data_IF_758140563812
#
_entry.id   IF_758140563812
#
_cell.length_a   1.000
_cell.length_b   1.000
_cell.length_c   1.000
_cell.angle_alpha   90.00
_cell.angle_beta   90.00
_cell.angle_gamma   90.00
#
_symmetry.space_group_name_H-M   'P 1'
#
loop_
_entity.id
_entity.type
_entity.pdbx_description
1 polymer ?
#
# COMPACT_ATOMS: atom_id res chain seq x y z
N UNK A 1 21.89 -6.17 -23.38
CA UNK A 1 20.98 -7.09 -23.84
C UNK A 1 19.89 -5.90 -24.09
N UNK A 2 19.12 -6.74 -25.53
CA UNK A 2 17.78 -6.13 -25.93
C UNK A 2 16.66 -6.97 -25.18
N UNK A 3 15.51 -5.99 -24.93
CA UNK A 3 14.77 -6.43 -24.44
C UNK A 3 13.93 -7.60 -25.43
N UNK A 4 14.15 -9.09 -24.41
CA UNK A 4 13.54 -10.14 -24.79
C UNK A 4 11.93 -9.63 -25.06
N UNK A 5 11.21 -8.54 -25.82
CA UNK A 5 9.99 -8.77 -26.21
C UNK A 5 9.94 -9.56 -26.79
N UNK A 6 9.29 -10.71 -26.36
CA UNK A 6 8.50 -11.53 -26.70
C UNK A 6 7.20 -11.17 -26.46
N UNK A 7 6.63 -10.26 -27.44
CA UNK A 7 5.33 -10.25 -27.73
C UNK A 7 4.36 -11.95 -28.02
N UNK A 8 3.90 -12.21 -26.85
CA UNK A 8 3.40 -12.93 -26.35
C UNK A 8 1.76 -13.01 -26.34
N UNK A 9 1.38 -13.52 -27.27
CA UNK A 9 -0.12 -13.42 -27.69
C UNK A 9 -0.74 -14.27 -25.90
N UNK A 10 -1.63 -13.71 -25.41
CA UNK A 10 -2.43 -14.16 -24.54
C UNK A 10 -2.71 -15.62 -24.55
N UNK A 11 -1.91 -16.69 -24.69
CA UNK A 11 -2.59 -18.06 -24.14
C UNK A 11 -3.98 -17.97 -23.10
N UNK A 12 -5.07 -18.30 -24.52
CA UNK A 12 -5.95 -18.58 -23.40
C UNK A 12 -5.75 -19.29 -23.00
N UNK A 13 -6.42 -19.68 -21.62
CA UNK A 13 -6.90 -20.40 -20.53
C UNK A 13 -5.98 -20.14 -19.17
N UNK A 14 -4.98 -18.96 -19.37
CA UNK A 14 -3.94 -18.78 -18.29
C UNK A 14 -4.91 -18.61 -16.93
N UNK A 15 -4.50 -19.11 -15.80
CA UNK A 15 -4.49 -18.49 -14.73
C UNK A 15 -3.82 -17.54 -13.96
N UNK A 16 -3.88 -16.21 -13.88
CA UNK A 16 -3.35 -15.54 -13.53
C UNK A 16 -3.54 -15.00 -12.10
N UNK A 17 -4.27 -16.19 -11.33
CA UNK A 17 -4.52 -16.31 -9.58
C UNK A 17 -3.35 -17.62 -9.29
N UNK A 18 -2.03 -17.53 -9.60
CA UNK A 18 -1.33 -18.53 -9.42
C UNK A 18 -0.16 -18.45 -8.59
N UNK A 19 0.14 -19.00 -7.70
CA UNK A 19 2.00 -18.66 -6.72
C UNK A 19 2.84 -19.57 -7.26
N UNK A 20 4.07 -18.93 -6.54
CA UNK A 20 5.23 -19.46 -7.32
C UNK A 20 5.90 -18.72 -9.15
N UNK A 21 6.46 -19.85 -9.49
CA UNK A 21 7.47 -18.97 -10.83
C UNK A 21 6.02 -19.53 -12.08
N UNK A 22 6.44 -18.54 -13.15
CA UNK A 22 5.96 -18.91 -13.98
C UNK A 22 6.72 -19.26 -14.92
N UNK A 23 6.69 -20.75 -15.78
CA UNK A 23 7.63 -21.29 -16.58
C UNK A 23 8.66 -20.96 -17.82
N UNK A 24 8.00 -20.16 -18.30
CA UNK A 24 8.37 -19.23 -19.54
C UNK A 24 9.48 -18.13 -18.77
N UNK A 25 9.26 -17.59 -17.72
CA UNK A 25 9.69 -16.47 -17.44
C UNK A 25 10.66 -16.95 -16.05
N UNK A 26 12.31 -16.87 -16.54
CA UNK A 26 13.36 -17.20 -15.22
C UNK A 26 13.42 -15.62 -14.71
N UNK A 27 14.23 -15.93 -13.74
CA UNK A 27 15.20 -14.78 -12.41
C UNK A 27 15.64 -14.33 -13.79
N UNK A 28 15.25 -12.88 -13.99
CA UNK A 28 16.13 -11.69 -14.60
C UNK A 28 15.74 -11.61 -16.02
N UNK A 29 13.92 -11.94 -16.48
CA UNK A 29 13.25 -11.68 -17.79
C UNK A 29 12.65 -10.22 -17.47
N UNK A 30 12.38 -9.79 -18.57
CA UNK A 30 12.56 -8.20 -18.56
C UNK A 30 11.53 -7.59 -19.45
N UNK A 31 10.62 -6.92 -19.49
CA UNK A 31 9.44 -5.81 -19.84
C UNK A 31 9.45 -5.00 -20.14
N UNK A 32 9.17 -4.17 -21.50
CA UNK A 32 9.42 -2.73 -21.69
C UNK A 32 8.58 -1.68 -20.63
N UNK A 33 7.47 -2.49 -20.21
CA UNK A 33 6.01 -1.84 -20.08
C UNK A 33 5.33 -2.29 -18.98
N UNK A 34 3.94 -1.87 -18.33
CA UNK A 34 3.26 -2.61 -17.29
C UNK A 34 2.23 -3.69 -18.34
N UNK A 35 1.81 -3.62 -19.48
CA UNK A 35 0.84 -3.81 -20.28
C UNK A 35 1.69 -5.35 -20.63
N UNK A 36 2.59 -5.52 -20.85
CA UNK A 36 3.61 -6.49 -21.36
C UNK A 36 4.04 -7.94 -20.53
N UNK A 37 4.23 -6.85 -19.16
CA UNK A 37 4.53 -7.58 -17.74
C UNK A 37 3.09 -8.61 -17.04
N UNK A 38 2.03 -7.53 -17.47
CA UNK A 38 0.42 -8.15 -17.06
C UNK A 38 0.63 -9.44 -18.50
N UNK A 39 0.68 -9.28 -19.48
CA UNK A 39 0.23 -10.18 -20.71
C UNK A 39 1.28 -11.42 -20.64
N UNK A 40 2.35 -11.18 -20.01
CA UNK A 40 2.89 -12.14 -19.55
C UNK A 40 2.81 -13.29 -18.42
N UNK A 41 1.74 -12.96 -17.46
CA UNK A 41 0.88 -13.34 -16.33
C UNK A 41 1.93 -13.47 -14.70
N UNK A 42 3.05 -12.77 -15.08
CA UNK A 42 4.06 -12.70 -13.69
C UNK A 42 3.24 -11.51 -12.80
N UNK A 43 2.78 -10.17 -13.56
CA UNK A 43 2.12 -9.43 -12.85
C UNK A 43 0.66 -8.84 -13.41
N UNK A 44 -0.31 -9.71 -13.01
CA UNK A 44 -1.38 -9.35 -13.70
C UNK A 44 -2.29 -7.84 -13.38
N UNK A 45 -1.52 -7.14 -12.93
CA UNK A 45 -2.45 -6.20 -12.33
C UNK A 45 -1.63 -4.35 -12.94
N UNK A 46 -2.71 -3.64 -14.06
CA UNK A 46 -2.03 -2.55 -14.89
C UNK A 46 -1.80 -1.32 -14.08
N UNK A 47 -2.06 -0.94 -13.04
CA UNK A 47 -1.89 0.16 -12.29
C UNK A 47 -1.16 0.13 -10.57
N UNK A 48 -2.23 -1.21 -10.09
CA UNK A 48 -1.39 -1.47 -8.33
C UNK A 48 -0.32 -2.15 -8.50
N UNK A 49 0.36 -2.14 -7.27
CA UNK A 49 1.22 -2.43 -7.09
C UNK A 49 1.81 -4.33 -6.87
N UNK A 50 0.20 -4.24 -6.29
CA UNK A 50 0.07 -5.67 -5.44
C UNK A 50 -0.84 -6.40 -6.34
N UNK A 51 -0.81 -7.60 -6.84
CA UNK A 51 -1.59 -8.47 -7.40
C UNK A 51 -1.86 -9.88 -6.47
N UNK A 52 -3.20 -9.66 -5.64
CA UNK A 52 -3.76 -10.75 -4.87
C UNK A 52 -5.07 -10.86 -4.78
N UNK A 53 -5.36 -11.56 -3.91
CA UNK A 53 -7.22 -11.48 -2.95
C UNK A 53 -6.90 -11.81 -1.49
N UNK A 54 -7.52 -11.29 -0.57
CA UNK A 54 -7.04 -11.15 0.43
C UNK A 54 -7.54 -12.56 1.25
N UNK A 55 -8.30 -13.30 0.61
CA UNK A 55 -8.68 -14.57 1.19
C UNK A 55 -8.01 -15.65 0.97
N UNK A 56 -7.02 -15.22 -0.04
CA UNK A 56 -6.08 -16.75 -0.28
C UNK A 56 -4.61 -16.12 -0.42
N UNK A 57 -4.25 -14.66 -0.41
CA UNK A 57 -2.94 -14.24 -0.65
C UNK A 57 -2.59 -13.33 -1.50
N UNK A 58 -1.65 -13.17 -1.73
CA UNK A 58 -0.67 -12.03 -2.64
C UNK A 58 -0.13 -12.99 -3.79
N UNK A 59 0.06 -12.53 -5.17
CA UNK A 59 0.53 -13.44 -6.29
C UNK A 59 2.04 -12.96 -6.39
N UNK A 60 1.81 -11.77 -6.97
CA UNK A 60 2.70 -10.78 -7.08
C UNK A 60 2.85 -9.24 -6.46
N UNK A 61 4.43 -8.78 -6.61
CA UNK A 61 3.95 -7.26 -6.46
C UNK A 61 5.47 -6.53 -7.55
N UNK A 62 5.07 -5.33 -7.53
CA UNK A 62 5.94 -4.76 -8.59
C UNK A 62 6.24 -3.69 -7.33
N UNK A 63 7.97 -3.35 -7.56
CA UNK A 63 8.78 -2.04 -6.81
C UNK A 63 8.68 -1.28 -7.63
N UNK A 64 8.43 -0.27 -7.77
CA UNK A 64 8.33 0.60 -8.99
C UNK A 64 8.52 2.26 -8.81
N UNK A 65 8.93 2.39 -7.20
CA UNK A 65 8.95 3.58 -6.34
C UNK A 65 7.37 4.14 -6.08
N UNK A 66 7.43 5.10 -5.06
CA UNK A 66 6.02 5.94 -5.17
C UNK A 66 5.27 5.41 -2.88
N UNK A 67 6.19 5.17 -2.52
CA UNK A 67 5.67 5.31 -0.82
C UNK A 67 7.28 5.70 -0.20
N UNK A 68 7.40 6.48 0.48
CA UNK A 68 8.76 7.14 1.31
C UNK A 68 9.64 6.44 1.86
N UNK A 69 8.01 4.94 2.35
CA UNK A 69 8.93 4.57 3.67
C UNK A 69 9.17 2.79 3.05
N UNK A 70 9.95 2.59 1.82
CA UNK A 70 9.88 1.72 1.29
C UNK A 70 12.07 1.29 0.81
N UNK A 71 12.40 0.51 1.55
CA UNK A 71 13.50 0.22 1.90
C UNK A 71 13.85 -0.94 0.99
N UNK A 72 15.02 -1.00 -0.43
CA UNK A 72 15.16 -2.33 -0.87
C UNK A 72 16.50 -2.86 -1.19
N UNK A 73 17.10 -3.34 0.41
CA UNK A 73 18.57 -4.31 0.25
C UNK A 73 18.76 -5.50 -0.91
N UNK A 74 17.76 -6.07 -2.05
CA UNK A 74 17.54 -6.48 -2.67
C UNK A 74 17.65 -7.83 -2.01
N UNK A 75 18.16 -9.23 -1.58
CA UNK A 75 17.72 -9.99 -0.70
C UNK A 75 16.69 -9.83 0.22
N UNK A 76 16.38 -8.74 0.43
CA UNK A 76 15.57 -8.15 1.53
C UNK A 76 15.12 -6.91 0.83
N UNK A 77 13.88 -6.16 1.37
CA UNK A 77 13.33 -5.31 1.59
C UNK A 77 12.30 -5.18 2.14
N UNK A 78 11.66 -3.70 2.67
CA UNK A 78 10.29 -3.43 3.61
C UNK A 78 9.37 -2.62 2.59
N UNK A 79 7.77 -2.80 2.09
CA UNK A 79 7.14 -2.87 1.05
C UNK A 79 6.31 -2.02 2.05
N UNK A 80 5.63 -0.67 1.19
CA UNK A 80 4.34 0.11 2.00
C UNK A 80 3.28 -0.65 1.03
N UNK A 81 2.37 -0.83 2.21
CA UNK A 81 0.93 -1.32 1.21
C UNK A 81 0.32 0.04 0.57
N UNK A 82 -0.99 -0.74 -0.19
CA UNK A 82 -1.82 0.23 -0.95
C UNK A 82 -2.83 1.34 -0.05
N UNK A 83 -3.02 2.56 -0.63
CA UNK A 83 -4.22 3.30 -0.33
C UNK A 83 -3.92 4.03 0.78
N UNK A 84 -4.92 5.14 1.19
CA UNK A 84 -5.22 6.26 2.10
C UNK A 84 -4.14 7.44 1.34
N UNK A 85 -4.05 7.48 -0.24
CA UNK A 85 -3.43 8.29 -0.57
C UNK A 85 -4.41 9.06 -1.69
N UNK A 86 -4.44 10.41 -1.98
CA UNK A 86 -5.32 11.13 -2.46
C UNK A 86 -5.80 10.51 -3.83
N UNK A 87 -6.87 10.92 -4.70
CA UNK A 87 -6.93 10.81 -5.71
C UNK A 87 -5.95 11.26 -6.83
N UNK A 88 -5.73 10.86 -8.13
CA UNK A 88 -5.12 11.58 -8.52
C UNK A 88 -6.02 12.54 -9.27
N UNK A 89 -5.17 13.69 -8.91
CA UNK A 89 -5.46 15.24 -9.60
C UNK A 89 -5.28 14.85 -11.21
N UNK A 90 -5.92 15.38 -12.12
CA UNK A 90 -5.84 14.97 -13.54
C UNK A 90 -4.43 15.72 -14.09
N UNK A 91 -3.70 15.53 -14.86
CA UNK A 91 -2.44 15.44 -14.93
C UNK A 91 -1.47 15.55 -14.05
N UNK A 92 -1.44 15.09 -12.78
CA UNK A 92 -0.66 15.16 -11.98
C UNK A 92 0.37 14.07 -12.45
N UNK A 93 1.83 14.06 -12.86
CA UNK A 93 2.15 12.74 -12.72
C UNK A 93 2.73 11.67 -11.73
N UNK A 94 2.38 12.62 -10.36
CA UNK A 94 2.24 11.91 -9.07
C UNK A 94 1.81 12.28 -8.42
N UNK A 95 0.53 11.56 -7.63
CA UNK A 95 0.30 12.18 -6.27
C UNK A 95 -0.05 11.33 -4.85
N UNK A 96 1.22 10.67 -4.96
CA UNK A 96 1.20 9.56 -4.28
C UNK A 96 1.66 10.04 -2.42
N UNK A 97 0.96 11.19 -2.32
CA UNK A 97 0.92 11.72 -1.18
C UNK A 97 -0.22 11.00 -0.08
N UNK A 98 0.14 10.20 1.14
CA UNK A 98 -0.66 9.58 2.08
C UNK A 98 -1.51 10.87 2.46
N UNK A 99 -3.02 10.71 2.96
CA UNK A 99 -4.01 11.88 3.93
C UNK A 99 -4.31 11.22 4.49
N UNK A 100 -4.84 9.71 4.46
CA UNK A 100 -5.38 9.31 5.62
C UNK A 100 -4.57 7.78 6.06
N UNK A 101 -5.06 7.12 7.00
CA UNK A 101 -4.55 5.61 7.57
C UNK A 101 -4.56 4.73 6.09
N UNK A 102 -4.05 3.80 6.32
CA UNK A 102 -4.53 2.35 5.49
C UNK A 102 -4.79 1.46 6.08
N UNK A 103 -5.42 0.64 5.46
CA UNK A 103 -6.19 -0.41 6.27
C UNK A 103 -5.86 -1.82 5.73
N UNK A 104 -6.38 -2.92 6.37
CA UNK A 104 -6.11 -4.01 6.26
C UNK A 104 -7.16 -4.83 4.95
N UNK A 105 -7.06 -4.43 4.02
CA UNK A 105 -7.97 -4.45 2.89
C UNK A 105 -7.26 -4.63 1.39
N UNK A 106 -8.32 -5.54 0.56
CA UNK A 106 -7.56 -6.10 -0.79
C UNK A 106 -5.64 -6.14 -0.53
N UNK A 107 -5.57 -5.54 -1.41
CA UNK A 107 -3.42 -6.29 -1.63
C UNK A 107 -3.42 -6.68 -0.27
N UNK A 108 -3.67 -5.36 0.23
CA UNK A 108 -2.60 -5.43 1.83
C UNK A 108 -3.43 -6.07 3.18
N UNK A 109 -4.60 -6.94 2.79
CA UNK A 109 -4.82 -8.21 3.10
C UNK A 109 -4.46 -9.64 2.40
N UNK A 110 -4.83 -9.75 1.31
CA UNK A 110 -3.77 -10.02 0.46
C UNK A 110 -2.23 -10.97 0.91
N UNK A 111 -1.05 -9.96 1.09
CA UNK A 111 0.24 -9.38 1.39
C UNK A 111 0.59 -10.20 3.09
N UNK A 112 -1.04 -9.78 4.18
CA UNK A 112 -0.63 -10.27 5.23
C UNK A 112 -1.45 -12.01 5.37
N UNK A 113 -2.24 -11.88 4.19
CA UNK A 113 -2.36 -13.58 4.33
C UNK A 113 -1.58 -14.88 3.49
N UNK A 114 -0.91 -14.08 2.53
CA UNK A 114 0.73 -14.49 2.60
C UNK A 114 1.58 -14.57 3.64
N UNK A 115 1.63 -13.44 4.30
CA UNK A 115 2.28 -13.40 5.22
C UNK A 115 2.17 -15.16 6.60
N UNK A 116 1.16 -15.15 6.73
CA UNK A 116 0.55 -16.02 7.75
C UNK A 116 0.34 -16.94 7.09
N UNK A 117 0.26 -17.86 6.19
CA UNK A 117 -0.13 -18.44 5.28
C UNK A 117 1.41 -19.16 4.37
N UNK A 118 2.36 -18.06 4.58
CA UNK A 118 3.91 -18.33 4.13
C UNK A 118 3.66 -19.15 2.52
N UNK A 119 2.90 -18.25 1.91
CA UNK A 119 3.00 -18.05 0.26
C UNK A 119 3.99 -17.28 -0.53
N UNK A 120 4.79 -17.81 -1.64
CA UNK A 120 5.54 -17.05 -2.29
C UNK A 120 4.77 -16.66 -2.46
N UNK A 121 5.71 -14.98 -3.10
CA UNK A 121 5.20 -14.11 -3.76
C UNK A 121 5.90 -13.62 -4.99
N UNK A 122 5.85 -13.18 -6.06
CA UNK A 122 6.64 -13.17 -7.65
C UNK A 122 7.35 -11.13 -7.32
N UNK A 123 8.12 -10.87 -7.24
CA UNK A 123 8.73 -9.36 -6.89
C UNK A 123 9.24 -9.20 -8.37
N UNK A 124 8.63 -8.24 -8.48
CA UNK A 124 9.43 -7.28 -10.38
C UNK A 124 9.63 -5.54 -9.79
N UNK A 125 10.80 -5.62 -10.12
CA UNK A 125 11.20 -4.08 -9.98
C UNK A 125 11.29 -3.65 -11.32
N UNK A 126 10.79 -2.28 -11.06
CA UNK A 126 10.70 -1.59 -12.47
C UNK A 126 11.95 -0.29 -12.20
N UNK A 127 12.45 0.18 -13.15
CA UNK A 127 13.03 1.33 -13.44
C UNK A 127 12.96 2.73 -12.97
N UNK A 128 11.69 3.15 -12.79
CA UNK A 128 10.98 3.93 -11.92
C UNK A 128 11.99 3.89 -10.15
N UNK A 129 12.33 2.62 -9.81
CA UNK A 129 12.06 2.85 -8.42
C UNK A 129 14.00 3.30 -7.61
N UNK A 130 13.70 3.82 -6.80
CA UNK A 130 15.20 4.63 -6.27
C UNK A 130 15.68 3.52 -5.68
N UNK A 131 16.53 2.80 -6.11
CA UNK A 131 17.31 1.50 -5.28
C UNK A 131 18.53 1.42 -6.54
N UNK A 132 19.30 0.83 -6.23
CA UNK A 132 20.53 0.16 -6.95
C UNK A 132 20.20 -0.88 -7.29
N UNK A 133 19.03 -1.79 -6.68
CA UNK A 133 18.69 -3.18 -7.93
C UNK A 133 18.04 -2.71 -8.54
N UNK A 134 17.21 -1.78 -8.98
CA UNK A 134 16.13 -1.61 -9.98
C UNK A 134 16.77 -1.57 -11.44
N UNK A 135 16.48 -2.43 -12.09
CA UNK A 135 16.82 -2.54 -13.76
C UNK A 135 17.45 -0.66 -14.43
N UNK A 136 17.75 -1.05 -14.83
CA UNK A 136 18.23 0.51 -15.49
C UNK A 136 17.19 0.93 -16.59
N UNK A 137 16.36 0.51 -17.23
CA UNK A 137 15.44 0.06 -17.69
C UNK A 137 14.14 -0.75 -17.82
N UNK A 138 12.52 -0.05 -18.00
CA UNK A 138 11.60 -1.14 -17.96
C UNK A 138 11.16 -1.84 -16.57
N UNK A 139 10.58 -3.11 -16.47
CA UNK A 139 10.43 -4.23 -15.61
C UNK A 139 11.02 -5.47 -15.65
N UNK A 140 12.07 -5.84 -14.27
CA UNK A 140 13.03 -6.76 -14.18
C UNK A 140 11.94 -8.41 -13.17
N UNK A 141 11.69 -9.35 -13.05
CA UNK A 141 11.00 -10.38 -12.39
C UNK A 141 12.76 -10.69 -11.78
N UNK A 142 12.67 -10.60 -10.58
CA UNK A 142 13.84 -10.91 -9.24
C UNK A 142 13.75 -11.97 -8.51
N UNK A 143 12.38 -13.08 -8.77
CA UNK A 143 11.80 -13.97 -8.24
C UNK A 143 11.41 -14.35 -7.33
N UNK A 144 11.45 -15.21 -6.50
CA UNK A 144 9.95 -15.25 -5.26
C UNK A 144 10.81 -15.30 -4.03
N UNK A 145 9.56 -14.30 -3.55
CA UNK A 145 9.93 -14.05 -1.69
C UNK A 145 8.76 -14.19 -1.19
N UNK A 146 9.67 -14.55 0.42
CA UNK A 146 8.34 -14.24 1.52
C UNK A 146 8.34 -13.60 1.88
N UNK A 147 7.01 -13.11 2.31
CA UNK A 147 6.25 -12.11 3.38
C UNK A 147 6.34 -12.59 4.80
N UNK A 148 7.91 -12.25 5.55
CA UNK A 148 8.17 -12.25 7.30
C UNK A 148 7.23 -11.89 8.09
N UNK A 149 7.38 -10.48 7.84
CA UNK A 149 6.56 -9.95 8.82
C UNK A 149 5.54 -8.74 7.93
N UNK A 150 4.28 -8.49 9.00
CA UNK A 150 3.34 -7.50 8.37
C UNK A 150 2.41 -6.97 9.45
N UNK A 151 3.33 -5.22 9.37
CA UNK A 151 2.73 -4.99 10.40
C UNK A 151 2.37 -3.05 10.24
N UNK A 152 1.84 -2.24 10.79
CA UNK A 152 1.49 -1.38 10.89
C UNK A 152 2.18 -0.08 11.77
N UNK A 153 2.91 0.89 11.09
CA UNK A 153 3.33 2.20 11.86
C UNK A 153 2.98 3.67 11.10
N UNK A 154 3.28 4.45 12.21
CA UNK A 154 2.90 5.79 11.58
C UNK A 154 4.20 6.22 10.42
N UNK A 155 3.65 6.25 9.16
CA UNK A 155 4.90 6.82 7.82
C UNK A 155 5.66 8.26 8.43
N UNK A 156 6.17 8.53 6.87
CA UNK A 156 6.76 9.65 7.10
C UNK A 156 5.86 11.27 7.06
N UNK A 157 4.56 10.98 6.77
CA UNK A 157 3.49 12.05 7.13
C UNK A 157 2.13 11.72 8.57
N UNK A 158 2.93 11.00 9.74
CA UNK A 158 2.03 10.37 10.17
C UNK A 158 0.67 9.60 10.45
N UNK A 159 0.25 9.23 9.31
CA UNK A 159 -0.43 8.25 8.77
C UNK A 159 -0.29 7.14 9.35
N UNK A 160 -1.03 6.38 9.44
CA UNK A 160 -0.98 4.32 9.48
C UNK A 160 -0.63 4.11 8.10
N UNK A 161 0.66 3.59 7.85
CA UNK A 161 0.81 2.84 6.90
C UNK A 161 1.09 1.01 7.38
N UNK A 162 0.78 0.24 6.47
CA UNK A 162 0.53 -1.22 5.87
C UNK A 162 2.03 -1.17 5.60
N UNK A 163 3.54 -2.20 6.76
CA UNK A 163 4.54 -2.09 5.78
C UNK A 163 4.39 -3.89 5.81
N UNK A 164 5.54 -4.43 4.65
CA UNK A 164 5.92 -5.76 4.92
C UNK A 164 7.15 -6.15 4.62
N UNK A 165 7.71 -7.18 5.15
CA UNK A 165 8.71 -7.43 5.23
C UNK A 165 9.16 -8.43 4.26
N UNK A 166 9.65 -8.71 2.88
CA UNK A 166 10.21 -9.48 2.30
C UNK A 166 11.57 -9.85 2.59
N UNK A 167 11.47 -11.21 2.04
CA UNK A 167 12.60 -12.05 2.22
C UNK A 167 13.19 -12.84 1.21
N UNK A 168 14.13 -13.47 0.32
CA UNK A 168 13.93 -13.77 -1.05
C UNK A 168 13.67 -15.18 -0.32
N UNK A 169 13.53 -16.23 -1.38
CA UNK A 169 13.07 -17.64 -0.79
C UNK A 169 14.83 -18.01 -1.82
N UNK A 170 14.89 -18.82 -1.00
CA UNK A 170 16.52 -19.97 -1.76
C UNK A 170 16.10 -20.53 -2.38
N UNK A 171 16.96 -21.09 -2.71
CA UNK A 171 18.01 -21.93 -4.63
C UNK A 171 16.74 -21.59 -5.80
N UNK A 172 17.09 -20.24 -6.26
CA UNK A 172 16.29 -19.68 -7.02
C UNK A 172 17.96 -18.78 -8.08
N UNK A 173 18.14 -18.97 -8.98
CA UNK A 173 19.25 -18.15 -9.23
C UNK A 173 19.22 -16.75 -9.07
N UNK A 174 20.60 -16.54 -8.74
CA UNK A 174 21.34 -15.30 -7.99
C UNK A 174 20.28 -13.94 -8.20
N UNK A 175 20.46 -12.94 -7.53
CA UNK A 175 19.27 -11.78 -7.75
C UNK A 175 20.33 -11.15 -9.12
N UNK A 176 19.93 -10.54 -10.13
CA UNK A 176 20.39 -9.73 -10.91
C UNK A 176 21.16 -8.45 -10.29
N UNK A 177 22.75 -8.64 -10.21
CA UNK A 177 23.50 -7.32 -9.15
C UNK A 177 23.14 -6.55 -9.01
N UNK A 178 23.04 -5.13 -8.20
CA UNK A 178 22.40 -3.96 -8.49
C UNK A 178 23.61 -3.59 -9.83
N UNK A 179 23.21 -2.10 -10.23
CA UNK A 179 23.68 -1.30 -11.67
C UNK A 179 24.54 -0.48 -11.09
N UNK A 180 25.88 -1.14 -11.15
CA UNK A 180 27.26 -0.58 -10.49
C UNK A 180 27.21 1.05 -11.09
N UNK A 181 26.13 1.11 -12.04
CA UNK A 181 26.06 2.48 -12.60
C UNK A 181 24.96 3.27 -13.13
N UNK A 182 24.10 3.65 -11.90
CA UNK A 182 23.11 4.73 -12.40
C UNK A 182 23.64 6.01 -13.31
N UNK A 183 23.06 7.00 -14.03
CA UNK A 183 23.59 7.99 -14.36
C UNK A 183 23.02 9.03 -13.67
N UNK A 184 24.18 9.89 -13.18
CA UNK A 184 23.88 10.88 -11.85
C UNK A 184 22.85 11.78 -12.19
N UNK A 185 22.34 12.16 -13.55
CA UNK A 185 21.41 12.99 -14.27
C UNK A 185 20.21 12.51 -13.41
N UNK A 186 19.70 11.56 -12.28
CA UNK A 186 18.65 11.26 -11.76
C UNK A 186 18.56 11.80 -10.22
N UNK A 187 20.15 12.43 -9.41
CA UNK A 187 19.77 12.57 -8.32
C UNK A 187 19.40 14.06 -7.78
N UNK A 188 18.68 14.89 -8.82
CA UNK A 188 18.18 16.60 -8.72
C UNK A 188 16.78 16.22 -9.06
N UNK A 189 16.42 16.36 -7.50
CA UNK A 189 15.04 17.05 -6.76
C UNK A 189 15.07 16.81 -5.18
N UNK A 190 15.59 16.42 -4.52
CA UNK A 190 15.69 16.42 -3.01
C UNK A 190 16.32 17.59 -2.56
N UNK A 191 15.34 18.51 -1.88
CA UNK A 191 15.96 19.52 -0.72
C UNK A 191 16.35 20.89 -1.58
N UNK A 192 15.39 22.08 -1.60
CA UNK A 192 15.84 23.14 -1.51
C UNK A 192 14.62 23.61 -0.12
N UNK A 193 14.66 23.15 1.22
CA UNK A 193 14.56 23.35 2.48
C UNK A 193 15.69 23.52 3.46
N UNK A 194 15.72 25.27 2.98
CA UNK A 194 16.84 25.32 3.90
C UNK A 194 15.82 26.01 5.09
N UNK A 195 17.10 25.68 6.21
CA UNK A 195 16.63 25.80 7.57
C UNK A 195 16.68 27.32 7.61
N UNK A 196 15.44 27.89 7.78
CA UNK A 196 15.32 29.14 8.23
C UNK A 196 15.26 29.42 10.10
N UNK A 197 16.34 29.75 10.36
CA UNK A 197 16.58 29.89 11.91
C UNK A 197 15.24 30.77 12.56
N UNK A 198 15.28 30.50 13.73
CA UNK A 198 13.74 30.49 14.32
C UNK A 198 14.06 32.29 14.86
N UNK A 199 13.76 33.42 13.87
CA UNK A 199 13.42 34.34 15.04
C UNK A 199 12.50 34.73 15.61
N UNK A 200 12.33 34.90 16.79
CA UNK A 200 11.52 35.33 17.12
C UNK A 200 10.63 36.29 17.46
N UNK A 201 9.37 36.13 16.56
CA UNK A 201 8.40 37.31 16.57
C UNK A 201 7.93 37.40 17.92
N UNK A 202 8.54 38.94 18.34
CA UNK A 202 7.93 39.37 19.40
C UNK A 202 6.51 39.63 19.37
N UNK A 203 5.93 39.19 20.36
CA UNK A 203 4.25 39.59 20.67
C UNK A 203 4.72 40.90 21.64
N UNK A 204 4.64 41.75 20.81
CA UNK A 204 4.42 43.70 21.59
C UNK A 204 3.25 43.21 22.03
N UNK A 205 3.24 43.05 23.22
CA UNK A 205 2.22 43.93 24.36
C UNK A 205 1.99 44.98 24.07
N UNK A 206 1.33 46.64 24.50
CA UNK A 206 1.08 47.16 24.26
C UNK A 206 0.20 47.14 25.15
N UNK A 207 1.35 47.71 26.68
CA UNK A 207 0.75 48.42 27.77
C UNK A 207 0.17 49.56 27.22
N UNK A 208 -0.88 50.14 27.94
CA UNK A 208 -1.89 51.38 27.89
C UNK A 208 -2.58 51.26 29.14
N UNK A 209 -1.17 52.28 29.98
CA UNK A 209 -1.66 52.72 31.37
C UNK A 209 -2.77 53.67 31.46
N UNK A 210 -3.74 53.77 32.38
CA UNK A 210 -4.78 54.71 32.54
C UNK A 210 -5.69 54.51 33.77
N UNK A 211 -4.92 54.63 34.94
CA UNK A 211 -5.77 54.82 36.23
C UNK A 211 -7.18 55.70 36.17
N UNK A 212 -7.76 54.95 37.07
CA UNK A 212 -8.95 55.79 37.74
C UNK A 212 -10.52 54.99 36.94
N UNK A 213 -11.93 55.11 37.68
CA UNK A 213 -12.16 54.87 38.95
C UNK A 213 -13.47 53.88 38.98
N UNK A 214 -13.82 53.94 40.34
CA UNK A 214 -15.13 53.15 40.82
C UNK A 214 -16.41 53.35 39.89
N UNK A 215 -16.88 52.16 39.70
CA UNK A 215 -18.52 51.54 41.06
C UNK A 215 -19.13 51.21 40.16
N UNK A 216 -19.84 50.10 41.03
CA UNK A 216 -21.42 50.14 40.71
C UNK A 216 -22.04 48.56 40.29
N UNK A 217 -22.35 47.76 40.92
CA UNK A 217 -23.39 47.05 41.05
C UNK A 217 -23.49 45.65 40.02
N UNK A 218 -23.86 44.58 39.79
CA UNK A 218 -24.99 44.04 40.73
C UNK A 218 -25.14 42.60 39.97
N UNK A 219 -25.41 41.10 40.55
CA UNK A 219 -26.09 40.24 40.72
C UNK A 219 -26.51 40.07 39.39
N UNK A 220 -26.55 38.70 39.13
CA UNK A 220 -26.88 37.15 39.60
C UNK A 220 -27.08 36.04 38.87
N UNK A 221 -26.68 35.01 38.58
CA UNK A 221 -26.66 33.66 38.67
C UNK A 221 -27.75 33.22 37.59
N UNK A 222 -28.00 31.96 37.76
CA UNK A 222 -28.48 30.70 37.28
C UNK A 222 -27.78 29.92 35.66
N UNK A 223 -26.99 29.06 36.19
CA UNK A 223 -27.50 27.14 36.35
C UNK A 223 -28.07 26.77 34.89
N UNK A 224 -27.91 25.63 34.45
CA UNK A 224 -27.74 24.08 34.72
C UNK A 224 -29.02 23.24 33.85
N UNK A 225 -28.40 22.58 33.12
CA UNK A 225 -29.05 20.94 33.02
C UNK A 225 -29.70 21.21 31.73
N UNK A 226 -30.17 19.93 30.99
CA UNK A 226 -29.83 18.23 31.18
C UNK A 226 -30.62 17.89 30.12
N UNK A 227 -30.09 16.57 29.60
CA UNK A 227 -30.56 15.54 29.59
C UNK A 227 -31.52 15.10 28.11
N UNK A 228 -31.27 14.00 27.39
CA UNK A 228 -31.85 12.66 26.75
C UNK A 228 -32.67 12.97 25.44
N UNK A 229 -32.45 11.38 24.29
CA UNK A 229 -32.68 10.55 24.29
C UNK A 229 -32.68 10.31 23.14
N UNK A 230 -31.98 8.62 22.49
CA UNK A 230 -32.43 8.24 21.63
C UNK A 230 -33.29 6.55 21.97
N UNK A 231 -34.06 6.27 20.49
CA UNK A 231 -34.54 5.34 20.40
C UNK A 231 -33.70 4.14 19.90
N UNK A 232 -34.22 2.69 20.39
CA UNK A 232 -33.79 1.50 20.46
C UNK A 232 -34.32 1.04 19.16
N UNK A 233 -34.44 0.13 18.44
CA UNK A 233 -34.63 -0.54 17.39
C UNK A 233 -34.57 -2.20 17.82
N UNK A 234 -36.14 -3.07 17.10
CA UNK A 234 -36.26 -4.28 18.39
C UNK A 234 -35.43 -5.10 17.24
N UNK A 235 -34.97 -6.48 17.87
CA UNK A 235 -34.63 -7.79 16.77
C UNK A 235 -36.62 -8.27 16.62
N UNK A 236 -37.19 -9.27 15.76
CA UNK A 236 -37.97 -10.13 15.53
C UNK A 236 -37.90 -11.23 15.53
N UNK A 237 -38.07 -12.59 16.22
CA UNK A 237 -37.67 -13.90 16.07
C UNK A 237 -38.89 -14.24 15.42
N UNK A 238 -38.02 -15.12 14.34
CA UNK A 238 -39.25 -16.25 13.64
C UNK A 238 -39.13 -17.80 14.18
N UNK A 239 -39.93 -18.17 14.69
CA UNK A 239 -40.02 -19.25 14.76
C UNK A 239 -40.37 -20.35 14.08
N UNK A 240 -39.81 -21.67 14.20
CA UNK A 240 -39.60 -22.75 13.29
C UNK A 240 -41.55 -23.06 13.10
N UNK A 241 -41.69 -23.86 11.90
CA UNK A 241 -42.50 -25.32 11.63
C UNK A 241 -41.99 -26.52 11.13
N UNK A 242 -42.13 -27.43 11.95
CA UNK A 242 -42.47 -28.59 11.57
C UNK A 242 -43.72 -29.05 10.45
N UNK A 243 -42.91 -29.59 9.13
CA UNK A 243 -43.73 -30.56 8.70
C UNK A 243 -43.31 -31.97 8.23
N UNK A 244 -43.60 -32.68 10.00
CA UNK A 244 -43.71 -34.64 9.33
C UNK A 244 -45.56 -34.39 8.66
N UNK A 245 -45.96 -35.21 7.96
CA UNK A 245 -46.67 -35.56 7.39
C UNK A 245 -46.60 -37.04 6.04
N UNK A 246 -46.59 -38.24 6.98
CA UNK A 246 -46.82 -39.43 5.99
C UNK A 246 -48.09 -39.67 4.86
N UNK A 247 -47.42 -40.29 3.67
CA UNK A 247 -48.20 -40.78 3.11
C UNK A 247 -47.76 -42.15 2.52
N UNK A 248 -47.65 -43.34 2.44
CA UNK A 248 -47.72 -44.30 1.88
C UNK A 248 -48.59 -44.40 0.29
N UNK A 249 -48.18 -45.51 -0.88
CA UNK A 249 -48.93 -46.11 -1.34
C UNK A 249 -47.64 -47.18 -1.97
N UNK A 250 -48.36 -48.30 -2.15
CA UNK A 250 -48.09 -49.40 -2.79
C UNK A 250 -47.53 -49.36 -3.99
N UNK A 251 -47.09 -49.61 -5.09
CA UNK A 251 -46.80 -50.91 -6.56
C UNK A 251 -45.38 -51.07 -6.99
#
# INVERSE_FOLDING_TARGET
MPFKGTVMHPVEGRNFAQYGEIPAFPVGSRWANRRELCDSGVHCHLSGGIHGRGGTGAFSVVLSGGYADDVDMGEEFTYTGQGGQAHREVGAKWNNVQVRDQEWKLGNLALRTSCTLKKPVRVVRGSGLDSPHAPAQGYRYDGLYFVKEAFMKPGVLGFQVCLFRFVRCPMQAPLPGPIATRPEQRRKNVHSFQSGERTHARVVHKEEDDDEDLSSLSSTAIETSSDRSKPRFRQRVKRERSTDDERVNDD
#
